data_IF_560120302767
#
_entry.id   IF_560120302767
#
_cell.length_a   1.000
_cell.length_b   1.000
_cell.length_c   1.000
_cell.angle_alpha   90.00
_cell.angle_beta   90.00
_cell.angle_gamma   90.00
#
_symmetry.space_group_name_H-M   'P 1'
#
loop_
_entity.id
_entity.type
_entity.pdbx_description
1 polymer ?
#
# COMPACT_ATOMS: atom_id res chain seq x y z
N UNK A 1 22.31 -5.42 32.31
CA UNK A 1 21.06 -5.68 31.44
C UNK A 1 21.67 -4.80 30.00
N UNK A 2 21.79 -6.08 29.23
CA UNK A 2 21.90 -6.42 28.06
C UNK A 2 21.56 -5.50 27.06
N UNK A 3 21.95 -4.55 26.33
CA UNK A 3 21.57 -3.77 25.04
C UNK A 3 20.16 -4.11 24.33
N UNK A 4 20.10 -5.43 23.67
CA UNK A 4 18.66 -6.32 23.35
C UNK A 4 18.20 -6.18 24.23
N UNK A 5 18.07 -6.46 25.67
CA UNK A 5 17.25 -6.42 26.64
C UNK A 5 16.67 -5.33 26.88
N UNK A 6 17.62 -4.28 27.01
CA UNK A 6 16.45 -3.02 27.20
C UNK A 6 15.78 -2.08 26.07
N UNK A 7 16.43 -2.45 25.00
CA UNK A 7 15.72 -2.16 23.42
C UNK A 7 13.92 -3.14 23.45
N UNK A 8 13.93 -4.19 23.78
CA UNK A 8 13.08 -5.01 24.30
C UNK A 8 12.30 -4.63 25.13
N UNK A 9 12.50 -4.15 26.11
CA UNK A 9 11.86 -3.51 27.31
C UNK A 9 11.08 -2.17 27.01
N UNK A 10 11.84 -1.36 26.65
CA UNK A 10 11.52 -0.29 25.72
C UNK A 10 10.39 -0.50 24.58
N UNK A 11 10.27 -1.34 23.99
CA UNK A 11 9.16 -1.86 23.15
C UNK A 11 7.74 -2.38 24.02
N UNK A 12 7.88 -3.02 25.02
CA UNK A 12 6.94 -3.62 26.06
C UNK A 12 6.26 -2.44 26.50
N UNK A 13 7.38 -1.63 26.89
CA UNK A 13 6.83 -0.47 27.68
C UNK A 13 5.83 0.53 26.90
N UNK A 14 6.50 1.01 25.40
CA UNK A 14 5.71 1.75 24.07
C UNK A 14 4.09 1.06 23.92
N UNK A 15 4.07 -0.23 24.14
CA UNK A 15 3.33 -0.88 23.85
C UNK A 15 1.77 -0.99 24.88
N UNK A 16 2.35 -0.41 25.86
CA UNK A 16 1.05 -0.45 27.29
C UNK A 16 0.80 1.16 27.21
N UNK A 17 2.15 1.85 26.76
CA UNK A 17 1.81 3.38 26.94
C UNK A 17 2.35 4.20 25.63
N UNK A 18 1.40 5.27 25.26
CA UNK A 18 1.49 5.49 23.52
C UNK A 18 2.91 6.21 23.44
N UNK A 19 2.92 7.11 24.19
CA UNK A 19 4.43 7.38 24.31
C UNK A 19 5.43 7.87 25.30
N UNK A 20 6.74 7.60 25.35
CA UNK A 20 7.42 7.75 26.73
C UNK A 20 8.57 9.10 26.33
N UNK A 21 8.60 9.07 26.87
CA UNK A 21 10.07 10.61 27.21
C UNK A 21 11.39 9.91 27.44
N UNK A 22 12.57 10.14 26.94
CA UNK A 22 13.75 9.66 27.23
C UNK A 22 13.90 9.70 28.55
N UNK A 23 14.00 10.56 28.64
CA UNK A 23 14.00 10.63 30.73
C UNK A 23 13.55 9.70 31.65
N UNK A 24 12.11 9.68 31.13
CA UNK A 24 11.62 8.57 31.69
C UNK A 24 12.33 7.06 31.44
N UNK A 25 12.24 6.36 30.24
CA UNK A 25 12.74 5.14 30.24
C UNK A 25 14.59 5.47 30.60
N UNK A 26 15.19 6.48 30.46
CA UNK A 26 16.59 6.46 30.92
C UNK A 26 16.56 6.18 32.89
N UNK A 27 15.48 6.86 33.68
CA UNK A 27 15.03 6.27 34.84
C UNK A 27 14.45 4.87 35.13
N UNK A 28 13.71 4.70 34.13
CA UNK A 28 13.57 3.00 34.43
C UNK A 28 14.14 1.97 34.72
N UNK A 29 15.14 2.40 33.54
CA UNK A 29 16.25 1.35 33.00
C UNK A 29 17.63 1.49 34.01
N UNK A 30 18.00 2.75 34.58
CA UNK A 30 19.09 2.97 35.58
C UNK A 30 19.96 3.14 34.54
N UNK A 31 19.68 4.11 33.02
CA UNK A 31 20.81 4.68 32.24
C UNK A 31 21.09 5.89 32.01
N UNK A 32 22.20 6.32 31.59
CA UNK A 32 22.18 7.92 31.09
C UNK A 32 21.14 7.42 29.93
N UNK A 33 20.55 9.18 29.71
CA UNK A 33 19.87 9.05 28.17
C UNK A 33 20.77 9.18 26.88
N UNK A 34 22.08 9.32 27.39
CA UNK A 34 22.69 8.52 26.23
C UNK A 34 23.22 7.75 25.71
N UNK A 35 22.91 6.39 26.89
CA UNK A 35 22.74 4.99 26.50
C UNK A 35 21.47 5.08 25.78
N UNK A 36 20.37 5.56 26.30
CA UNK A 36 18.76 5.02 26.09
C UNK A 36 18.91 5.62 24.57
N UNK A 37 19.99 6.84 23.97
CA UNK A 37 19.54 7.21 22.83
C UNK A 37 20.71 5.87 21.75
N UNK A 38 21.55 5.58 22.07
CA UNK A 38 21.74 4.40 21.70
C UNK A 38 21.19 3.06 21.31
N UNK A 39 20.77 3.10 22.11
CA UNK A 39 19.84 1.52 22.55
C UNK A 39 18.60 1.59 21.24
N UNK A 40 18.19 3.31 21.25
CA UNK A 40 16.96 3.96 20.57
C UNK A 40 17.10 4.07 18.65
N UNK A 41 18.41 3.50 18.66
CA UNK A 41 19.16 4.13 16.91
C UNK A 41 18.40 3.29 16.39
N UNK A 42 18.83 1.97 16.61
CA UNK A 42 18.59 0.35 15.63
C UNK A 42 17.39 0.29 15.42
N UNK A 43 16.40 0.61 16.05
CA UNK A 43 14.62 0.76 16.68
C UNK A 43 14.12 1.82 15.86
N UNK A 44 14.91 2.85 15.81
CA UNK A 44 14.23 3.81 14.95
C UNK A 44 14.67 3.26 13.33
N UNK A 45 15.82 3.19 13.00
CA UNK A 45 16.34 2.79 11.74
C UNK A 45 16.05 1.17 11.05
N UNK A 46 15.59 0.82 12.08
CA UNK A 46 14.45 -0.36 11.96
C UNK A 46 13.08 -0.11 11.61
N UNK A 47 12.50 1.25 11.68
CA UNK A 47 11.51 1.89 11.83
C UNK A 47 10.15 1.00 12.68
N UNK A 48 10.86 0.19 14.05
CA UNK A 48 10.10 -0.24 14.93
C UNK A 48 9.62 1.55 15.89
N UNK A 49 10.34 2.09 15.97
CA UNK A 49 9.69 3.50 17.00
C UNK A 49 10.30 4.67 16.04
N UNK A 50 9.17 5.78 16.36
CA UNK A 50 9.58 6.98 15.90
C UNK A 50 9.74 8.44 17.23
N UNK A 51 10.90 9.01 17.01
CA UNK A 51 10.70 10.27 17.66
C UNK A 51 9.89 11.11 17.10
N UNK A 52 9.35 11.67 18.32
CA UNK A 52 8.13 12.78 18.37
C UNK A 52 8.58 13.92 19.23
N UNK A 53 7.78 15.18 19.02
CA UNK A 53 8.18 16.35 19.86
C UNK A 53 7.64 15.95 21.46
N UNK A 54 7.15 15.09 21.54
CA UNK A 54 6.76 14.97 23.13
C UNK A 54 7.58 13.36 23.51
N UNK A 55 8.20 12.77 22.66
CA UNK A 55 9.19 11.41 23.09
C UNK A 55 9.53 10.64 22.09
N UNK A 56 9.39 9.36 22.79
CA UNK A 56 9.23 8.21 21.68
C UNK A 56 8.04 7.25 21.16
N UNK A 57 7.40 6.80 20.29
CA UNK A 57 6.46 6.51 20.08
C UNK A 57 6.44 4.89 19.19
N UNK A 58 5.70 4.22 19.64
CA UNK A 58 6.19 2.93 18.55
C UNK A 58 5.64 3.26 17.21
N UNK A 59 6.35 3.04 16.28
CA UNK A 59 5.86 3.53 15.08
C UNK A 59 4.69 2.78 14.47
N UNK A 60 3.65 3.00 14.26
CA UNK A 60 2.64 2.35 14.11
C UNK A 60 2.38 3.10 12.65
N UNK A 61 2.40 2.49 11.68
CA UNK A 61 2.68 2.96 10.47
C UNK A 61 0.78 3.38 10.79
N UNK A 62 0.15 5.09 10.09
CA UNK A 62 -1.09 5.33 10.12
C UNK A 62 -1.84 4.10 9.42
N UNK A 63 -3.01 3.46 10.10
CA UNK A 63 -3.93 2.67 10.07
C UNK A 63 -4.74 2.97 8.83
N UNK A 64 -4.04 2.89 7.81
CA UNK A 64 -5.12 3.60 6.68
C UNK A 64 -6.38 2.38 6.64
N UNK A 65 -7.74 2.73 7.21
CA UNK A 65 -8.79 1.90 7.52
C UNK A 65 -9.07 1.03 6.22
N UNK A 66 -8.90 -0.45 6.73
CA UNK A 66 -9.19 -1.60 5.55
C UNK A 66 -10.40 -0.57 4.63
N UNK A 67 -11.10 -0.42 4.77
CA UNK A 67 -12.18 0.72 3.90
C UNK A 67 -11.52 1.86 3.12
N UNK A 68 -10.53 2.28 3.73
CA UNK A 68 -9.80 3.45 2.34
C UNK A 68 -8.66 3.31 1.53
N UNK A 69 -9.04 3.85 0.00
CA UNK A 69 -7.81 3.43 -0.91
C UNK A 69 -6.68 4.19 -0.32
N UNK A 70 -5.62 3.18 -0.46
CA UNK A 70 -4.08 3.71 0.06
C UNK A 70 -3.81 4.93 -1.28
N UNK A 71 -4.38 4.91 -2.36
CA UNK A 71 -3.75 5.75 -3.76
C UNK A 71 -5.06 6.98 -3.54
N UNK A 72 -6.29 6.54 -3.62
CA UNK A 72 -7.33 7.85 -3.88
C UNK A 72 -8.27 7.86 -2.74
N UNK A 73 -8.07 7.47 -1.78
CA UNK A 73 -8.89 7.24 -0.27
C UNK A 73 -10.63 7.45 -0.72
N UNK A 74 -10.79 6.78 -1.89
CA UNK A 74 -12.57 6.50 -1.97
C UNK A 74 -12.46 4.70 -0.86
N UNK A 75 -13.63 4.39 -0.95
CA UNK A 75 -13.93 3.51 -0.28
C UNK A 75 -13.22 1.89 -1.10
N UNK A 76 -12.92 0.85 -0.34
CA UNK A 76 -12.61 0.09 -0.43
C UNK A 76 -13.12 -1.30 -0.89
N UNK A 77 -14.66 -0.64 -0.24
CA UNK A 77 -15.71 -2.25 -0.21
C UNK A 77 -16.52 -2.34 -1.54
N UNK A 78 -15.79 -2.97 -2.44
CA UNK A 78 -16.02 -3.03 -3.53
C UNK A 78 -15.48 -4.49 -4.56
N UNK A 79 -16.41 -4.86 -5.39
CA UNK A 79 -16.15 -5.70 -5.91
C UNK A 79 -14.21 -6.03 -6.90
N UNK A 80 -14.38 -4.43 -7.23
CA UNK A 80 -13.04 -4.08 -7.73
C UNK A 80 -11.86 -4.10 -6.95
N UNK A 81 -12.02 -4.04 -5.42
CA UNK A 81 -11.17 -4.24 -4.75
C UNK A 81 -9.58 -4.97 -5.25
N UNK A 82 -8.51 -4.15 -4.41
CA UNK A 82 -6.43 -5.19 -4.69
C UNK A 82 -6.22 -4.86 -3.47
N UNK A 83 -5.83 -5.84 -2.73
CA UNK A 83 -4.74 -5.57 -1.88
C UNK A 83 -3.21 -6.00 -2.08
N UNK A 84 -2.48 -5.09 -1.63
CA UNK A 84 -1.04 -4.83 -1.55
C UNK A 84 -0.80 -5.13 -0.29
N UNK A 85 0.35 -6.98 -0.23
CA UNK A 85 0.71 -7.49 0.68
C UNK A 85 2.10 -6.99 0.61
N UNK A 86 2.87 -5.89 1.81
CA UNK A 86 4.42 -5.74 1.90
C UNK A 86 5.07 -7.22 2.47
N UNK A 87 6.05 -7.23 2.45
CA UNK A 87 7.28 -7.69 2.64
C UNK A 87 7.09 -8.52 4.38
N UNK A 88 6.25 -6.91 5.28
CA UNK A 88 6.61 -7.08 6.47
C UNK A 88 4.92 -7.13 6.88
N UNK A 89 4.13 -7.92 5.87
CA UNK A 89 3.00 -8.45 6.14
C UNK A 89 1.46 -7.66 6.34
N UNK A 90 1.82 -6.39 6.14
CA UNK A 90 1.17 -5.07 6.54
C UNK A 90 0.23 -5.31 4.85
N UNK A 91 -0.93 -5.19 4.71
CA UNK A 91 -2.11 -5.04 3.83
C UNK A 91 -2.32 -3.85 3.74
N UNK A 92 -1.75 -3.29 2.60
CA UNK A 92 -2.76 -2.01 1.47
C UNK A 92 -3.64 -2.62 1.21
N UNK A 93 -4.98 -1.35 1.10
CA UNK A 93 -6.48 -1.71 0.11
C UNK A 93 -6.82 -0.65 -0.59
N UNK A 94 -6.89 -1.03 -2.05
CA UNK A 94 -7.33 0.09 -3.14
C UNK A 94 -8.43 -0.64 -3.93
N UNK A 95 -9.06 0.48 -4.06
CA UNK A 95 -10.51 0.47 -4.61
C UNK A 95 -10.77 -0.07 -5.99
N UNK A 96 -10.10 0.07 -6.71
CA UNK A 96 -10.11 -0.81 -8.00
C UNK A 96 -8.94 -1.05 -8.89
N UNK A 97 -8.30 -2.35 -9.62
CA UNK A 97 -7.39 -2.70 -10.29
C UNK A 97 -5.97 -1.12 -10.45
N UNK A 98 -6.69 0.12 -11.06
CA UNK A 98 -6.11 1.27 -11.47
C UNK A 98 -5.44 1.98 -10.40
N UNK A 99 -5.86 1.98 -9.09
CA UNK A 99 -5.62 2.46 -7.78
C UNK A 99 -4.61 1.50 -6.85
N UNK A 100 -4.70 0.02 -7.39
CA UNK A 100 -4.46 -0.82 -7.07
C UNK A 100 -2.30 -1.34 -8.11
N UNK A 101 -2.89 -0.74 -8.73
CA UNK A 101 -1.61 -0.72 -10.09
C UNK A 101 -0.26 0.49 -9.78
N UNK A 102 -1.18 1.37 -9.78
CA UNK A 102 -0.31 2.92 -9.32
C UNK A 102 0.21 3.08 -8.09
N UNK A 103 -0.23 2.36 -7.15
CA UNK A 103 0.14 2.06 -5.34
C UNK A 103 1.13 1.20 -5.65
N UNK A 104 1.07 0.27 -6.41
CA UNK A 104 2.12 -0.80 -6.46
C UNK A 104 3.41 -0.19 -6.75
N UNK A 105 3.39 0.41 -7.82
CA UNK A 105 4.65 1.29 -8.62
C UNK A 105 5.54 2.13 -7.35
N UNK A 106 4.72 2.61 -6.85
CA UNK A 106 5.03 3.82 -5.65
C UNK A 106 6.01 3.11 -4.97
N UNK A 107 5.70 1.63 -4.40
CA UNK A 107 5.92 1.17 -3.18
C UNK A 107 6.48 -0.57 -3.72
N UNK A 108 6.99 -0.25 -4.80
CA UNK A 108 7.33 -2.02 -5.64
C UNK A 108 8.14 -2.97 -4.71
N UNK A 109 9.51 -1.99 -4.13
CA UNK A 109 10.13 -2.93 -3.45
C UNK A 109 9.82 -3.23 -2.39
N UNK A 110 8.96 -2.85 -1.78
CA UNK A 110 8.39 -2.68 -0.33
C UNK A 110 7.57 -4.27 -0.58
N UNK A 111 6.54 -5.03 -2.19
CA UNK A 111 5.48 -5.46 -2.22
C UNK A 111 6.02 -6.71 -2.16
N UNK A 112 5.45 -7.37 -1.65
CA UNK A 112 5.83 -9.10 -1.41
C UNK A 112 4.83 -9.52 -2.71
N UNK A 113 2.96 -9.26 -2.46
CA UNK A 113 2.23 -10.02 -3.15
C UNK A 113 1.51 -8.86 -3.27
N UNK A 114 0.69 -9.00 -4.70
CA UNK A 114 -0.52 -8.15 -5.52
C UNK A 114 -1.55 -8.70 -5.62
N UNK A 115 -2.65 -8.72 -5.00
CA UNK A 115 -3.91 -9.61 -5.33
C UNK A 115 -5.41 -8.49 -5.68
N UNK A 116 -6.04 -9.06 -6.71
CA UNK A 116 -6.66 -8.70 -6.86
C UNK A 116 -8.26 -9.40 -7.14
N UNK A 117 -9.55 -8.83 -7.57
CA UNK A 117 -10.80 -10.13 -8.21
C UNK A 117 -10.59 -9.83 -9.85
N UNK A 118 -11.24 -11.34 -9.88
CA UNK A 118 -11.56 -11.57 -11.26
C UNK A 118 -12.80 -10.72 -11.75
N UNK A 119 -12.98 -10.00 -12.78
CA UNK A 119 -14.44 -9.13 -13.04
C UNK A 119 -15.59 -9.82 -13.03
N UNK A 120 -15.22 -11.30 -13.60
CA UNK A 120 -16.44 -12.19 -14.27
C UNK A 120 -16.89 -13.04 -12.88
N UNK A 121 -16.00 -13.90 -12.40
CA UNK A 121 -16.31 -14.60 -11.39
C UNK A 121 -16.06 -14.63 -10.27
N UNK A 122 -15.92 -12.72 -9.56
CA UNK A 122 -15.99 -12.71 -8.60
C UNK A 122 -14.48 -13.17 -7.49
N UNK A 123 -13.32 -14.26 -7.96
CA UNK A 123 -12.74 -14.59 -7.56
C UNK A 123 -11.04 -13.80 -7.24
N UNK A 124 -10.70 -14.34 -5.95
CA UNK A 124 -9.15 -13.25 -5.39
C UNK A 124 -8.23 -14.27 -6.79
N UNK A 125 -6.97 -13.22 -7.25
CA UNK A 125 -6.34 -14.26 -8.36
C UNK A 125 -4.96 -12.94 -7.87
N UNK A 126 -4.20 -13.83 -8.01
CA UNK A 126 -2.78 -12.95 -8.58
C UNK A 126 -2.86 -11.84 -9.47
N UNK A 127 -2.72 -10.46 -9.33
CA UNK A 127 -2.63 -9.83 -10.42
C UNK A 127 -1.45 -9.95 -11.19
N UNK A 128 -0.02 -10.16 -10.73
CA UNK A 128 1.24 -10.02 -11.53
C UNK A 128 0.44 -11.44 -12.98
N UNK A 129 -0.26 -12.40 -12.55
CA UNK A 129 -0.68 -13.17 -13.34
C UNK A 129 -2.12 -13.02 -14.43
N UNK A 130 -2.93 -12.08 -13.76
CA UNK A 130 -3.91 -11.27 -14.05
C UNK A 130 -3.38 -10.37 -16.08
N UNK A 131 -4.89 -10.91 -16.48
CA UNK A 131 -5.28 -10.14 -17.86
C UNK A 131 -5.99 -9.08 -17.45
N UNK A 132 -5.21 -7.78 -18.11
CA UNK A 132 -6.14 -6.56 -17.99
C UNK A 132 -6.96 -5.94 -19.01
N UNK A 133 -7.98 -5.48 -18.96
CA UNK A 133 -8.44 -4.51 -19.73
C UNK A 133 -8.60 -3.29 -19.67
N UNK A 134 -8.55 -1.85 -20.89
CA UNK A 134 -8.29 -0.79 -20.30
C UNK A 134 -9.85 -0.52 -21.72
N UNK A 135 -10.20 0.89 -21.30
CA UNK A 135 -11.21 1.64 -22.25
C UNK A 135 -11.86 1.00 -23.37
N UNK A 136 -12.63 -0.52 -22.31
CA UNK A 136 -13.88 -1.32 -22.11
C UNK A 136 -14.89 0.14 -22.09
N UNK A 137 -16.00 -0.02 -23.48
CA UNK A 137 -16.76 0.73 -23.38
C UNK A 137 -18.17 0.26 -22.09
N UNK A 138 -17.77 0.41 -21.22
CA UNK A 138 -18.97 0.39 -20.15
C UNK A 138 -18.09 1.26 -19.20
N UNK A 139 -19.22 1.76 -18.11
CA UNK A 139 -19.19 2.13 -17.03
C UNK A 139 -19.00 1.64 -15.74
N UNK A 140 -17.76 1.40 -14.53
CA UNK A 140 -18.13 1.07 -13.52
C UNK A 140 -17.98 1.32 -12.59
N UNK A 141 -18.27 2.69 -12.39
CA UNK A 141 -18.58 3.92 -11.13
C UNK A 141 -16.75 3.80 -11.01
N UNK A 142 -16.20 3.70 -11.32
CA UNK A 142 -14.44 3.58 -10.05
C UNK A 142 -13.75 4.63 -10.95
N UNK A 143 -12.10 4.55 -10.56
CA UNK A 143 -11.30 5.64 -11.32
C UNK A 143 -11.10 5.34 -12.70
N UNK A 144 -10.55 6.55 -13.14
CA UNK A 144 -10.17 6.39 -14.28
C UNK A 144 -8.43 6.66 -14.71
N UNK A 145 -7.81 5.96 -15.94
CA UNK A 145 -8.87 5.39 -17.00
C UNK A 145 -9.55 4.03 -16.10
N UNK A 146 -10.48 3.25 -16.30
CA UNK A 146 -11.09 1.89 -16.13
C UNK A 146 -10.11 0.84 -16.20
N UNK A 147 -9.80 0.21 -15.24
CA UNK A 147 -9.20 -1.46 -15.62
C UNK A 147 -9.82 -2.14 -14.68
N UNK A 148 -10.26 -3.57 -15.89
CA UNK A 148 -11.00 -4.56 -15.81
C UNK A 148 -9.91 -5.77 -15.83
N UNK A 149 -9.78 -6.32 -14.52
CA UNK A 149 -8.81 -7.39 -14.36
C UNK A 149 -9.35 -9.04 -14.89
N UNK A 150 -9.33 -9.93 -14.99
CA UNK A 150 -9.55 -11.34 -15.61
C UNK A 150 -8.56 -12.42 -15.25
N UNK A 151 -8.76 -13.38 -14.34
CA UNK A 151 -8.07 -14.71 -14.38
C UNK A 151 -7.81 -14.93 -15.59
N UNK A 152 -8.36 -15.76 -16.78
CA UNK A 152 -8.33 -15.74 -17.89
C UNK A 152 -8.33 -14.90 -19.27
N UNK A 153 -7.47 -14.76 -20.07
CA UNK A 153 -6.96 -13.98 -21.27
C UNK A 153 -7.84 -14.91 -21.82
N UNK A 154 -8.34 -15.60 -22.15
CA UNK A 154 -9.64 -16.15 -23.42
C UNK A 154 -10.97 -15.04 -22.50
N UNK A 155 -11.46 -15.14 -21.49
CA UNK A 155 -12.46 -14.45 -20.63
C UNK A 155 -12.21 -13.26 -21.58
N UNK A 156 -11.15 -12.44 -21.13
CA UNK A 156 -10.74 -11.14 -21.62
C UNK A 156 -11.21 -10.66 -22.91
N UNK A 157 -10.81 -11.57 -23.82
CA UNK A 157 -10.63 -11.49 -25.13
C UNK A 157 -12.19 -11.82 -25.77
N UNK A 158 -13.04 -12.77 -24.64
CA UNK A 158 -14.59 -12.49 -25.22
C UNK A 158 -14.88 -11.55 -24.87
N UNK A 159 -15.12 -10.70 -23.82
CA UNK A 159 -15.20 -9.17 -22.53
C UNK A 159 -15.39 -8.33 -23.58
N UNK A 160 -13.85 -8.17 -24.56
CA UNK A 160 -13.30 -7.49 -25.21
C UNK A 160 -14.12 -7.35 -26.61
N UNK A 161 -14.76 -8.59 -26.62
CA UNK A 161 -15.49 -8.71 -28.14
C UNK A 161 -16.77 -7.60 -27.80
N UNK A 162 -17.38 -8.24 -26.75
CA UNK A 162 -18.42 -6.98 -26.66
C UNK A 162 -18.33 -5.55 -26.72
N UNK A 163 -17.70 -5.06 -25.26
CA UNK A 163 -17.19 -3.90 -24.97
C UNK A 163 -15.48 -3.36 -24.96
N UNK A 164 -15.16 -3.76 -26.28
CA UNK A 164 -13.91 -3.04 -26.94
C UNK A 164 -12.91 -3.24 -25.80
N UNK A 165 -12.31 -2.19 -26.13
CA UNK A 165 -10.71 -1.79 -25.40
C UNK A 165 -9.40 -2.73 -25.62
N UNK A 166 -8.12 -2.57 -25.28
CA UNK A 166 -6.97 -3.20 -24.97
C UNK A 166 -6.75 -4.20 -23.96
N UNK A 167 -6.44 -5.07 -24.39
CA UNK A 167 -5.82 -6.11 -23.32
C UNK A 167 -4.07 -5.89 -23.23
N UNK A 168 -3.70 -6.24 -21.88
CA UNK A 168 -2.07 -6.00 -21.29
C UNK A 168 -2.38 -7.61 -20.29
N UNK A 169 -1.04 -7.40 -20.63
CA UNK A 169 -0.26 -7.88 -19.38
C UNK A 169 -0.32 -7.63 -18.17
N UNK A 170 0.32 -7.93 -16.81
CA UNK A 170 0.69 -6.80 -15.65
C UNK A 170 1.38 -5.88 -15.80
N UNK A 171 2.60 -5.90 -16.87
CA UNK A 171 3.73 -4.99 -16.75
C UNK A 171 3.25 -4.05 -17.90
N UNK A 172 2.76 -4.15 -18.98
CA UNK A 172 2.07 -3.65 -20.16
C UNK A 172 0.58 -2.72 -19.36
N UNK A 173 -0.12 -2.93 -18.47
CA UNK A 173 -1.50 -2.28 -18.27
C UNK A 173 -0.43 -1.10 -17.22
N UNK A 174 0.35 -1.00 -16.50
CA UNK A 174 1.19 -0.40 -15.67
C UNK A 174 1.89 0.56 -16.32
N UNK A 175 2.27 0.88 -17.72
CA UNK A 175 3.47 1.36 -18.58
C UNK A 175 1.94 2.32 -19.02
N UNK A 176 1.23 1.57 -19.78
CA UNK A 176 -0.35 2.59 -20.48
C UNK A 176 -0.94 3.11 -19.52
N UNK A 177 -1.29 3.26 -18.06
CA UNK A 177 -1.57 3.84 -17.35
C UNK A 177 -0.56 5.09 -17.05
N UNK A 178 0.14 5.07 -17.08
CA UNK A 178 1.34 5.94 -16.42
C UNK A 178 1.73 6.76 -18.00
N UNK A 179 1.42 6.47 -19.37
CA UNK A 179 1.62 7.31 -20.45
C UNK A 179 0.27 8.16 -20.21
N UNK A 180 -1.10 7.63 -19.78
CA UNK A 180 -1.83 8.07 -20.24
C UNK A 180 -2.06 9.42 -18.66
N UNK A 181 -2.00 8.95 -17.63
CA UNK A 181 -2.23 9.31 -16.91
C UNK A 181 -0.68 11.33 -17.42
N UNK A 182 0.29 10.63 -17.68
CA UNK A 182 1.39 11.70 -18.09
C UNK A 182 0.81 13.02 -19.44
N UNK A 183 0.27 12.11 -20.55
CA UNK A 183 -0.43 12.77 -21.04
C UNK A 183 -1.14 14.19 -21.13
N UNK A 184 -1.95 14.03 -20.01
CA UNK A 184 -3.46 14.43 -19.48
C UNK A 184 -2.66 15.76 -19.12
N UNK A 185 -1.19 15.90 -18.30
CA UNK A 185 -0.94 17.09 -17.69
C UNK A 185 -0.42 17.77 -18.92
N UNK A 186 -0.70 18.09 -20.22
CA UNK A 186 -0.24 19.25 -20.99
C UNK A 186 -1.25 19.97 -21.34
N UNK A 187 -2.64 19.72 -21.04
CA UNK A 187 -3.63 20.70 -21.63
C UNK A 187 -4.44 21.36 -20.47
N UNK A 188 -3.02 22.28 -19.02
CA UNK A 188 -3.73 23.36 -18.74
C UNK A 188 -2.43 24.41 -18.62
N UNK A 189 -2.31 25.24 -20.02
CA UNK A 189 -1.65 26.26 -19.40
C UNK A 189 -2.41 27.05 -21.24
N UNK A 190 -3.38 27.84 -20.55
CA UNK A 190 -4.01 28.73 -21.26
C UNK A 190 -5.58 29.31 -20.96
N UNK A 191 -6.09 29.49 -20.26
CA UNK A 191 -6.69 30.93 -20.19
C UNK A 191 -7.19 31.64 -18.63
#
# INVERSE_FOLDING_TARGET
MLPIERQQQILTWLEQEETLRVSVISKRLDVSEMTVYRDLKPLIDQQKVLKTSNGISLFTQPIIPSTSCSYCFKNTNTRFSVQIIKKNQYVEHACCPHCGLLRFQDIEDEVSHIICRDFLKDTTISARMATFLLHADIDLNCCQPQVIAFDSSKQAKQFKTGFGGKIYTFHEVMKAINEEMNGSKCCHSDK
#
